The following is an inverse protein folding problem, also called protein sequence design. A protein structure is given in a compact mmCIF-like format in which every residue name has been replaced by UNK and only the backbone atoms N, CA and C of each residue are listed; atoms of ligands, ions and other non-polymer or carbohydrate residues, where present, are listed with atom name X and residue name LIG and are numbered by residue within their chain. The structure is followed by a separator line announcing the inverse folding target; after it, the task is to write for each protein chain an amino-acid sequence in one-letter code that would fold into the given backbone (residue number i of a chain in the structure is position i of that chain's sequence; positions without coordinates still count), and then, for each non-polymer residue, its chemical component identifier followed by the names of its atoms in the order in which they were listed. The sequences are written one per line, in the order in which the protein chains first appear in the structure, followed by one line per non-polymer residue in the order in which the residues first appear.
data_IF_702122840395
#
_entry.id   IF_702122840395
#
_cell.length_a   1.000
_cell.length_b   1.000
_cell.length_c   1.000
_cell.angle_alpha   90.00
_cell.angle_beta   90.00
_cell.angle_gamma   90.00
#
_symmetry.space_group_name_H-M   'P 1'
#
loop_
_entity.id
_entity.type
_entity.pdbx_description
1 polymer ?
#
# COMPACT_ATOMS: atom_id res chain seq x y z
N UNK A 1 2.29 -16.69 5.90
CA UNK A 1 1.81 -16.34 5.22
C UNK A 1 1.54 -14.89 4.28
N UNK A 2 1.84 -14.50 3.35
CA UNK A 2 1.77 -13.40 2.55
C UNK A 2 0.36 -12.83 2.13
N UNK A 3 -0.04 -11.10 2.29
CA UNK A 3 -1.03 -11.40 1.69
C UNK A 3 -0.78 -11.35 0.46
N UNK A 4 -0.96 -11.40 -0.60
CA UNK A 4 -1.47 -11.34 -1.84
C UNK A 4 -1.53 -10.01 -2.68
N UNK A 5 -0.87 -9.22 -3.46
CA UNK A 5 -1.10 -8.63 -3.95
C UNK A 5 -2.58 -8.00 -4.44
N UNK A 6 -3.03 -9.67 -4.58
CA UNK A 6 -4.91 -9.34 -5.67
C UNK A 6 -5.58 -9.07 -4.30
N UNK A 7 -5.07 -9.90 -3.17
CA UNK A 7 -6.19 -9.16 -1.60
C UNK A 7 -6.10 -7.51 -1.62
N UNK A 8 -4.89 -7.26 -1.70
CA UNK A 8 -4.38 -5.43 -1.27
C UNK A 8 -5.84 -4.81 -2.34
N UNK A 9 -5.60 -5.52 -3.90
CA UNK A 9 -6.16 -4.21 -4.80
C UNK A 9 -8.04 -4.70 -4.55
N UNK A 10 -8.86 -6.27 -4.42
CA UNK A 10 -9.81 -6.69 -3.64
C UNK A 10 -10.03 -5.79 -2.83
N UNK A 11 -9.65 -5.78 -1.25
CA UNK A 11 -9.79 -4.23 -0.31
C UNK A 11 -10.07 -3.17 -0.48
N UNK A 12 -9.41 -2.61 -1.72
CA UNK A 12 -9.19 -1.45 -2.32
C UNK A 12 -10.79 -1.27 -3.09
N UNK A 13 -10.99 -2.07 -4.04
CA UNK A 13 -12.46 -2.32 -4.41
C UNK A 13 -13.76 -2.26 -3.66
N UNK A 14 -13.25 -3.08 -2.68
CA UNK A 14 -14.36 -3.57 -1.51
C UNK A 14 -14.69 -2.05 -0.38
N UNK A 15 -13.65 -1.61 0.19
CA UNK A 15 -13.59 -0.34 0.29
C UNK A 15 -14.02 0.75 -0.53
N UNK A 16 -14.12 0.92 -1.54
CA UNK A 16 -14.87 1.86 -2.62
C UNK A 16 -16.16 1.76 -2.31
N UNK A 17 -16.77 0.38 -2.84
CA UNK A 17 -17.69 -0.41 -2.85
C UNK A 17 -18.70 0.01 -1.57
N UNK A 18 -18.23 0.05 -0.22
CA UNK A 18 -18.59 0.23 1.16
C UNK A 18 -18.93 1.80 1.43
N UNK A 19 -17.59 2.39 1.16
CA UNK A 19 -17.87 4.17 0.97
C UNK A 19 -18.68 4.71 -0.03
N UNK A 20 -18.78 4.21 -1.43
CA UNK A 20 -19.07 4.74 -2.50
C UNK A 20 -18.28 6.49 -2.83
N UNK A 21 -17.01 6.48 -1.92
CA UNK A 21 -15.82 7.48 -2.40
C UNK A 21 -14.59 6.71 -2.56
N UNK A 22 -14.59 6.12 -3.84
CA UNK A 22 -13.20 5.82 -4.55
C UNK A 22 -11.75 7.11 -4.02
N UNK A 23 -12.19 8.09 -4.21
CA UNK A 23 -11.26 9.49 -4.29
C UNK A 23 -10.88 9.74 -3.01
N UNK A 24 -11.57 9.37 -2.13
CA UNK A 24 -11.19 9.99 -0.44
C UNK A 24 -10.61 8.65 -0.24
N UNK A 25 -10.37 7.68 -0.66
CA UNK A 25 -9.58 5.89 -0.61
C UNK A 25 -7.92 6.46 -1.31
N UNK A 26 -7.98 6.91 -2.31
CA UNK A 26 -7.11 7.49 -3.19
C UNK A 26 -6.16 8.64 -2.13
N UNK A 27 -6.95 9.64 -2.07
CA UNK A 27 -6.13 10.73 -1.09
C UNK A 27 -5.76 10.16 -0.01
N UNK A 28 -5.94 9.05 1.04
CA UNK A 28 -5.80 8.37 2.17
C UNK A 28 -4.23 7.69 1.76
N UNK A 29 -4.32 6.67 0.75
CA UNK A 29 -3.26 6.19 0.17
C UNK A 29 -1.93 7.43 -0.14
N UNK A 30 -2.52 8.01 -0.44
CA UNK A 30 -1.38 9.60 -1.28
C UNK A 30 -0.84 10.14 0.20
N UNK A 31 -1.50 10.36 1.48
CA UNK A 31 -1.35 11.12 2.77
C UNK A 31 -0.38 9.96 3.61
N UNK A 32 -1.08 8.31 3.37
CA UNK A 32 0.30 7.20 4.20
C UNK A 32 1.41 7.27 3.47
N UNK A 33 1.56 7.25 1.73
CA UNK A 33 2.74 6.83 1.22
C UNK A 33 3.70 8.08 1.43
N UNK A 34 3.09 9.33 1.62
CA UNK A 34 4.03 10.92 1.67
C UNK A 34 4.56 10.74 2.99
N UNK A 35 4.13 10.05 3.98
CA UNK A 35 4.26 9.75 5.97
C UNK A 35 6.02 9.27 5.69
N UNK A 36 7.04 10.43 6.22
CA UNK A 36 8.35 9.61 5.83
C UNK A 36 8.46 8.88 7.65
N UNK A 37 8.20 8.61 8.24
CA UNK A 37 8.19 7.65 9.44
C UNK A 37 8.62 5.94 9.57
N UNK A 38 10.07 5.97 9.37
CA UNK A 38 10.15 4.57 9.54
C UNK A 38 10.00 3.90 10.59
N UNK A 39 9.06 2.87 10.30
CA UNK A 39 8.86 2.07 11.47
C UNK A 39 10.05 1.69 12.55
N UNK A 40 9.91 1.63 13.81
CA UNK A 40 11.19 1.31 14.83
C UNK A 40 11.25 -0.56 14.64
N UNK A 41 12.40 -1.01 13.83
CA UNK A 41 12.74 -2.34 13.77
C UNK A 41 11.03 -3.02 13.32
N UNK A 42 10.99 -2.75 11.77
CA UNK A 42 10.07 -3.63 11.39
C UNK A 42 10.43 -5.42 10.85
N UNK A 43 9.74 -6.08 11.36
CA UNK A 43 9.61 -7.14 10.64
C UNK A 43 9.36 -8.13 9.78
N UNK A 44 10.09 -9.08 8.55
CA UNK A 44 9.21 -9.25 7.16
C UNK A 44 8.07 -10.22 7.98
N UNK A 45 8.05 -10.52 9.50
CA UNK A 45 6.65 -11.48 9.85
C UNK A 45 5.45 -10.57 10.34
N UNK A 46 5.72 -9.47 10.45
CA UNK A 46 4.91 -7.96 10.61
C UNK A 46 4.68 -7.13 9.60
N UNK A 47 5.16 -7.43 8.57
CA UNK A 47 5.20 -6.14 6.96
C UNK A 47 3.84 -5.91 6.32
N UNK A 48 3.23 -7.57 6.76
CA UNK A 48 1.91 -7.28 6.50
C UNK A 48 0.57 -6.98 6.99
N UNK A 49 1.31 -6.22 7.76
CA UNK A 49 -0.16 -5.49 9.17
C UNK A 49 -0.10 -4.40 8.86
N UNK A 50 1.05 -3.55 7.92
CA UNK A 50 1.08 -2.57 7.62
C UNK A 50 0.23 -2.03 6.47
N UNK A 51 -0.26 -0.74 6.61
CA UNK A 51 -1.00 -0.57 5.37
C UNK A 51 0.21 0.40 4.12
N UNK A 52 1.08 0.82 4.61
CA UNK A 52 2.24 0.94 3.21
C UNK A 52 3.20 0.11 4.15
N UNK A 53 4.57 0.54 2.86
CA UNK A 53 5.79 -0.25 3.06
C UNK A 53 6.55 0.19 4.82
N UNK A 54 6.92 -0.34 5.81
CA UNK A 54 7.34 0.42 6.31
C UNK A 54 9.30 -0.10 6.70
N UNK A 55 9.33 0.04 5.37
CA UNK A 55 10.89 0.09 5.56
C UNK A 55 11.03 1.31 5.39
N UNK A 56 10.42 1.88 4.49
CA UNK A 56 10.42 3.64 3.62
C UNK A 56 10.94 3.30 2.66
N UNK A 57 10.51 4.74 1.80
CA UNK A 57 10.40 4.66 0.34
C UNK A 57 11.94 5.45 0.19
N UNK A 58 12.76 4.75 0.12
CA UNK A 58 14.05 4.91 -0.64
C UNK A 58 14.15 4.73 -1.86
N UNK A 59 14.29 5.87 -2.86
CA UNK A 59 14.20 5.60 -4.19
C UNK A 59 15.40 4.51 -4.91
N UNK A 60 16.53 4.68 -4.09
CA UNK A 60 17.05 3.34 -4.51
C UNK A 60 17.07 1.59 -4.57
N UNK A 61 15.98 1.64 -3.45
CA UNK A 61 16.00 0.64 -3.22
C UNK A 61 14.39 -0.20 -3.78
N UNK A 62 13.74 0.79 -4.41
CA UNK A 62 12.44 0.38 -4.85
C UNK A 62 12.30 -0.65 -5.90
N UNK A 63 13.52 -1.11 -6.97
CA UNK A 63 13.36 -2.03 -8.25
C UNK A 63 13.45 -3.40 -7.60
N UNK A 64 14.51 -3.68 -6.30
CA UNK A 64 14.76 -4.80 -5.52
C UNK A 64 13.70 -5.05 -4.41
N UNK A 65 13.50 -4.08 -3.97
CA UNK A 65 12.16 -4.38 -2.96
C UNK A 65 10.87 -5.00 -3.43
N UNK A 66 10.69 -4.47 -4.57
CA UNK A 66 9.32 -4.41 -5.78
C UNK A 66 9.19 -6.65 -5.42
N UNK A 67 10.17 -7.07 -5.35
CA UNK A 67 10.03 -8.61 -5.29
C UNK A 67 9.97 -9.41 -4.07
N UNK A 68 10.01 -8.65 -2.91
CA UNK A 68 9.73 -9.25 -1.95
C UNK A 68 8.92 -8.19 -1.30
N UNK A 69 8.35 -7.31 -1.55
CA UNK A 69 7.02 -6.53 -0.90
C UNK A 69 5.66 -7.62 -1.32
N UNK A 70 5.46 -7.08 0.55
CA UNK A 70 4.18 -8.10 -0.05
C UNK A 70 2.67 -7.39 0.21
N UNK A 71 2.82 -6.21 -0.75
CA UNK A 71 1.91 -4.85 -0.78
C UNK A 71 2.32 -4.43 -2.53
N UNK A 72 1.11 -3.99 -3.23
CA UNK A 72 1.41 -3.54 -4.79
C UNK A 72 1.91 -2.33 -4.00
N UNK A 73 2.44 -1.61 -5.40
CA UNK A 73 2.74 0.26 -5.26
C UNK A 73 2.01 0.82 -4.67
N UNK A 74 2.04 1.50 -3.77
CA UNK A 74 0.64 2.49 -3.72
C UNK A 74 0.33 3.35 -4.82
N UNK A 75 1.50 4.06 -5.83
CA UNK A 75 0.49 4.45 -6.56
C UNK A 75 -0.29 3.74 -7.56
N UNK A 76 0.14 2.48 -7.62
CA UNK A 76 -0.90 1.55 -8.78
C UNK A 76 -2.07 1.56 -8.17
N UNK A 77 -1.94 1.06 -7.09
CA UNK A 77 -3.69 1.21 -5.89
C UNK A 77 -4.16 2.65 -5.93
N UNK A 78 -3.28 3.70 -6.17
CA UNK A 78 -4.21 5.00 -6.30
C UNK A 78 -4.87 5.29 -7.58
N UNK A 79 -3.89 5.06 -8.92
CA UNK A 79 -4.24 5.03 -10.42
C UNK A 79 -5.28 4.01 -10.61
N UNK A 80 -5.58 3.02 -9.74
CA UNK A 80 -7.10 1.97 -9.86
C UNK A 80 -8.47 2.57 -9.13
N UNK A 81 -7.99 3.14 -7.89
CA UNK A 81 -9.18 3.97 -7.08
C UNK A 81 -9.80 5.41 -7.70
N UNK A 82 -8.94 5.79 -8.45
CA UNK A 82 -8.92 7.12 -9.09
C UNK A 82 -10.01 7.25 -10.43
N UNK A 83 -9.88 5.75 -10.89
CA UNK A 83 -10.70 5.11 -12.51
C UNK A 83 -11.83 4.56 -11.89
N UNK A 84 -11.99 4.73 -10.76
CA UNK A 84 -13.26 3.78 -10.40
C UNK A 84 -14.77 4.59 -10.11
#
# INVERSE_FOLDING_TARGET
MAVSRRREFLADASGALLTRNPDALADALEKISSDAHKMRNPTHATAHLFISNPYGSSKTKDFLMNLFSTHPPIPERVRILRAM
#
